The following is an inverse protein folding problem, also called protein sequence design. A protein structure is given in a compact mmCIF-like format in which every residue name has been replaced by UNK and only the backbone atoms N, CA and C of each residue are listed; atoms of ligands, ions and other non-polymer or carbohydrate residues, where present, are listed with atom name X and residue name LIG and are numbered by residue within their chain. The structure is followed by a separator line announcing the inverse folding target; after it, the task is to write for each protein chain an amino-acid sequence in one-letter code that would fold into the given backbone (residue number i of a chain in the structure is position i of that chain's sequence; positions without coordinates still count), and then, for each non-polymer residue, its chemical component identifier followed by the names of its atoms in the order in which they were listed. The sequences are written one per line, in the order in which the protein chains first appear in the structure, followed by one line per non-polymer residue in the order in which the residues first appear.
data_IF_320390683073
#
_entry.id   IF_320390683073
#
_cell.length_a   1.000
_cell.length_b   1.000
_cell.length_c   1.000
_cell.angle_alpha   90.00
_cell.angle_beta   90.00
_cell.angle_gamma   90.00
#
_symmetry.space_group_name_H-M   'P 1'
#
loop_
_entity.id
_entity.type
_entity.pdbx_description
1 polymer ?
#
# COMPACT_ATOMS: atom_id res chain seq x y z
N UNK A 1 -15.27 10.28 19.99
CA UNK A 1 -17.05 10.30 19.78
C UNK A 1 -17.51 9.56 18.94
N UNK A 2 -18.75 8.69 19.74
CA UNK A 2 -19.30 7.55 18.96
C UNK A 2 -20.11 8.57 18.21
N UNK A 3 -20.40 8.14 16.69
CA UNK A 3 -21.06 8.58 15.50
C UNK A 3 -22.51 7.90 15.80
N UNK A 4 -23.10 8.12 16.66
CA UNK A 4 -24.68 7.37 17.15
C UNK A 4 -25.92 7.58 16.04
N UNK A 5 -26.06 8.65 15.42
CA UNK A 5 -26.88 9.04 14.17
C UNK A 5 -26.44 8.61 12.96
N UNK A 6 -27.48 8.56 12.24
CA UNK A 6 -27.07 7.88 10.73
C UNK A 6 -26.79 8.61 10.06
N UNK A 7 -26.95 10.11 10.46
CA UNK A 7 -26.50 11.33 8.97
C UNK A 7 -24.44 11.37 9.89
N UNK A 8 -24.55 11.00 10.64
CA UNK A 8 -22.71 11.37 11.92
C UNK A 8 -22.20 9.76 10.72
N UNK A 9 -22.67 8.77 10.98
CA UNK A 9 -22.30 7.28 10.35
C UNK A 9 -22.40 7.39 8.62
N UNK A 10 -23.10 8.21 7.88
CA UNK A 10 -22.86 9.01 6.61
C UNK A 10 -21.95 9.21 6.37
N UNK A 11 -21.63 10.68 7.20
CA UNK A 11 -21.00 11.43 6.79
C UNK A 11 -19.06 10.98 7.22
N UNK A 12 -19.59 10.26 8.27
CA UNK A 12 -18.07 9.34 8.59
C UNK A 12 -17.49 8.64 7.43
N UNK A 13 -18.52 7.67 7.04
CA UNK A 13 -18.04 6.95 6.02
C UNK A 13 -17.55 7.46 4.53
N UNK A 14 -18.54 8.40 4.39
CA UNK A 14 -18.15 9.31 3.15
C UNK A 14 -16.86 9.83 3.49
N UNK A 15 -16.61 9.98 4.72
CA UNK A 15 -15.05 11.51 4.48
C UNK A 15 -14.10 9.80 4.30
N UNK A 16 -14.39 8.75 4.95
CA UNK A 16 -13.11 7.73 4.78
C UNK A 16 -13.10 7.35 3.58
N UNK A 17 -14.02 7.09 3.01
CA UNK A 17 -13.96 6.55 1.84
C UNK A 17 -13.26 7.12 0.67
N UNK A 18 -13.30 9.04 0.83
CA UNK A 18 -12.70 10.07 0.25
C UNK A 18 -11.45 10.21 0.34
N UNK A 19 -11.07 9.95 1.86
CA UNK A 19 -9.58 9.85 1.79
C UNK A 19 -8.83 8.28 1.74
N UNK A 20 -9.63 7.44 1.41
CA UNK A 20 -9.22 6.56 0.08
C UNK A 20 -8.60 7.00 -1.08
N UNK A 21 -9.60 7.56 -1.70
CA UNK A 21 -9.76 8.26 -2.99
C UNK A 21 -8.77 8.71 -3.02
N UNK A 22 -8.06 10.02 -2.54
CA UNK A 22 -6.79 10.68 -2.50
C UNK A 22 -5.71 9.97 -2.18
N UNK A 23 -5.67 9.04 -0.73
CA UNK A 23 -4.81 8.36 -1.05
C UNK A 23 -4.20 7.02 -2.58
N UNK A 24 -5.28 6.74 -3.10
CA UNK A 24 -5.35 6.10 -3.85
C UNK A 24 -4.46 6.80 -5.39
N UNK A 25 -5.01 8.05 -5.78
CA UNK A 25 -4.53 8.67 -6.59
C UNK A 25 -3.38 9.53 -6.25
N UNK A 26 -3.09 9.58 -5.32
CA UNK A 26 -1.96 9.80 -4.42
C UNK A 26 -0.13 8.66 -5.20
N UNK A 27 -0.93 7.36 -4.26
CA UNK A 27 -0.07 6.44 -5.14
C UNK A 27 0.18 6.19 -6.68
N UNK A 28 -1.04 6.40 -7.39
CA UNK A 28 -1.01 6.10 -8.68
C UNK A 28 -0.02 7.28 -9.33
N UNK A 29 -0.12 8.36 -8.87
CA UNK A 29 0.17 9.89 -9.11
C UNK A 29 2.17 9.36 -8.83
N UNK A 30 2.36 9.37 -7.72
CA UNK A 30 3.51 9.16 -7.20
C UNK A 30 4.41 7.80 -8.23
N UNK A 31 3.68 6.75 -8.51
CA UNK A 31 4.12 5.90 -8.92
C UNK A 31 4.71 6.11 -10.60
N UNK A 32 3.63 6.94 -11.05
CA UNK A 32 3.79 7.21 -12.13
C UNK A 32 5.07 8.31 -12.71
N UNK A 33 4.88 9.31 -11.57
CA UNK A 33 6.06 10.42 -11.71
C UNK A 33 7.20 9.60 -11.39
N UNK A 34 7.33 8.71 -10.78
CA UNK A 34 8.83 8.29 -10.43
C UNK A 34 9.28 7.37 -11.55
N UNK A 35 8.11 6.80 -12.41
CA UNK A 35 8.63 5.69 -13.63
C UNK A 35 9.06 7.19 -14.53
N UNK A 36 8.65 7.99 -14.63
CA UNK A 36 8.51 9.13 -15.63
C UNK A 36 10.09 9.61 -16.01
N UNK A 37 10.55 10.04 -14.55
CA UNK A 37 11.72 10.68 -13.85
C UNK A 37 12.81 9.18 -14.18
N UNK A 38 12.54 7.91 -14.37
CA UNK A 38 13.50 6.69 -14.45
C UNK A 38 14.27 6.55 -12.94
N UNK A 39 13.55 7.14 -11.69
CA UNK A 39 13.88 6.99 -10.70
C UNK A 39 13.53 5.11 -10.41
N UNK A 40 12.47 4.62 -10.99
CA UNK A 40 12.25 3.45 -11.42
C UNK A 40 12.04 2.58 -12.37
N UNK A 41 12.82 2.04 -12.70
CA UNK A 41 13.19 0.98 -14.04
C UNK A 41 12.87 -0.35 -13.87
N UNK A 42 11.85 -0.85 -13.15
CA UNK A 42 11.28 -2.02 -12.94
C UNK A 42 10.29 -2.17 -13.10
N UNK A 43 9.35 -2.15 -13.90
CA UNK A 43 8.19 -2.34 -14.45
C UNK A 43 7.37 -3.09 -13.42
N UNK A 44 7.81 -4.03 -13.29
CA UNK A 44 6.90 -5.19 -12.43
C UNK A 44 6.58 -4.21 -10.87
N UNK A 45 7.56 -3.47 -10.03
CA UNK A 45 6.98 -2.47 -8.59
C UNK A 45 6.59 -1.70 -9.17
N UNK A 46 6.47 -0.71 -10.24
CA UNK A 46 5.55 0.25 -10.52
C UNK A 46 4.47 -0.13 -10.77
N UNK A 47 3.76 -1.64 -11.74
CA UNK A 47 2.99 -2.05 -11.99
C UNK A 47 2.14 -2.56 -10.53
N UNK A 48 2.78 -2.62 -9.76
CA UNK A 48 2.08 -3.12 -8.69
C UNK A 48 1.58 -2.38 -8.28
N UNK A 49 2.25 -1.32 -7.35
CA UNK A 49 1.88 -0.07 -6.85
C UNK A 49 0.62 0.73 -7.74
N UNK A 50 1.07 0.99 -9.14
CA UNK A 50 -0.54 1.40 -10.21
C UNK A 50 -1.47 0.51 -9.98
N UNK A 51 -1.45 -0.93 -9.62
CA UNK A 51 -2.22 -1.77 -9.70
C UNK A 51 -3.38 -1.58 -8.33
N UNK A 52 -2.72 -2.03 -7.33
CA UNK A 52 -3.22 -1.68 -5.89
C UNK A 52 -3.69 -0.48 -5.73
N UNK A 53 -3.28 0.79 -5.91
CA UNK A 53 -3.96 2.18 -6.37
C UNK A 53 -5.08 2.22 -6.83
N UNK A 54 -5.51 1.39 -8.35
CA UNK A 54 -6.33 0.93 -8.92
C UNK A 54 -7.84 0.15 -8.07
N UNK A 55 -7.23 -0.58 -7.82
CA UNK A 55 -7.83 -1.28 -6.74
C UNK A 55 -8.77 -0.39 -5.64
N UNK A 56 -7.79 0.05 -4.92
CA UNK A 56 -8.13 0.67 -3.80
C UNK A 56 -9.38 1.88 -4.19
N UNK A 57 -8.68 2.68 -5.24
CA UNK A 57 -9.68 3.42 -5.56
C UNK A 57 -11.34 3.30 -6.30
N UNK A 58 -11.15 1.94 -6.70
CA UNK A 58 -12.63 1.32 -7.00
C UNK A 58 -13.27 0.96 -6.01
N UNK A 59 -12.63 0.18 -4.75
CA UNK A 59 -13.08 -0.14 -3.15
C UNK A 59 -13.79 1.21 -3.26
N UNK A 60 -13.07 2.26 -3.21
CA UNK A 60 -13.33 3.50 -2.53
C UNK A 60 -14.69 4.14 -2.81
N UNK A 61 -14.45 3.97 -4.41
CA UNK A 61 -16.01 4.49 -4.88
C UNK A 61 -17.32 3.93 -4.87
N UNK A 62 -17.36 2.37 -4.57
CA UNK A 62 -17.87 1.15 -4.34
C UNK A 62 -18.84 1.84 -2.79
N UNK A 63 -17.83 2.49 -1.58
CA UNK A 63 -18.47 2.65 -0.58
C UNK A 63 -18.68 3.81 -0.90
N UNK A 64 -18.16 4.98 -1.56
CA UNK A 64 -18.97 6.03 -1.44
C UNK A 64 -20.33 5.94 -1.87
N UNK A 65 -20.55 5.50 -3.10
CA UNK A 65 -21.39 5.44 -4.07
C UNK A 65 -22.38 4.46 -2.94
N UNK A 66 -22.45 3.29 -2.12
CA UNK A 66 -22.84 2.71 -1.24
C UNK A 66 -23.59 3.88 0.17
N UNK A 67 -22.43 4.34 0.31
CA UNK A 67 -23.12 5.25 1.96
C UNK A 67 -23.98 6.75 0.87
N UNK A 68 -23.48 6.92 -0.04
CA UNK A 68 -24.66 8.37 -0.58
C UNK A 68 -25.79 7.45 -0.89
N UNK A 69 -25.95 6.68 -1.37
CA UNK A 69 -27.49 5.83 -1.76
C UNK A 69 -27.86 4.90 -1.33
N UNK A 70 -27.16 4.87 0.40
CA UNK A 70 -27.68 3.35 1.19
C UNK A 70 -28.08 2.53 1.22
N UNK A 71 -26.91 1.75 -0.08
CA UNK A 71 -27.54 0.95 -1.12
C UNK A 71 -27.31 -0.17 -0.27
N UNK A 72 -28.16 -0.91 0.64
CA UNK A 72 -27.56 -2.60 1.27
C UNK A 72 -26.73 -3.38 1.08
N UNK A 73 -27.37 -3.86 -0.14
CA UNK A 73 -26.59 -4.81 -0.95
C UNK A 73 -25.31 -4.31 -1.49
N UNK A 74 -24.49 -3.45 -1.62
CA UNK A 74 -23.73 -2.60 -2.06
C UNK A 74 -22.81 -2.41 -0.98
N UNK A 75 -23.25 -2.22 -0.04
CA UNK A 75 -22.64 -1.98 1.72
C UNK A 75 -21.86 -3.35 2.13
N UNK A 76 -22.67 -4.43 1.61
CA UNK A 76 -22.33 -5.98 2.41
C UNK A 76 -21.22 -6.33 1.18
N UNK A 77 -20.82 -6.13 0.39
CA UNK A 77 -20.18 -6.28 -0.57
C UNK A 77 -19.00 -5.73 -0.31
N UNK A 78 -18.99 -4.30 0.11
CA UNK A 78 -17.77 -3.50 0.31
C UNK A 78 -17.39 -3.57 1.70
N UNK A 79 -18.58 -4.50 2.71
CA UNK A 79 -17.75 -4.92 4.19
C UNK A 79 -17.20 -5.67 3.64
N UNK A 80 -17.37 -7.23 2.96
CA UNK A 80 -16.50 -8.10 3.11
C UNK A 80 -15.25 -7.85 2.17
N UNK A 81 -14.94 -6.99 1.22
CA UNK A 81 -13.74 -6.74 0.60
C UNK A 81 -12.97 -6.07 1.27
N UNK A 82 -13.78 -4.78 2.28
CA UNK A 82 -12.93 -4.13 3.14
C UNK A 82 -12.35 -5.57 4.72
N UNK A 83 -12.75 -6.59 4.55
CA UNK A 83 -12.24 -7.33 5.45
C UNK A 83 -11.08 -8.28 5.27
N UNK A 84 -11.67 -8.61 4.21
CA UNK A 84 -10.45 -9.00 3.53
C UNK A 84 -9.09 -8.58 3.34
N UNK A 85 -8.99 -7.46 2.45
CA UNK A 85 -8.06 -6.67 2.38
C UNK A 85 -7.57 -6.16 3.94
N UNK A 86 -8.36 -5.92 5.35
CA UNK A 86 -7.86 -5.68 6.48
C UNK A 86 -7.46 -7.07 6.69
N UNK A 87 -7.62 -8.52 6.62
CA UNK A 87 -6.49 -9.58 7.40
C UNK A 87 -5.16 -9.71 6.49
N UNK A 88 -5.19 -8.84 5.03
CA UNK A 88 -4.10 -9.04 3.82
C UNK A 88 -2.89 -8.11 4.51
N UNK A 89 -3.72 -7.07 4.57
CA UNK A 89 -2.84 -5.85 4.84
C UNK A 89 -2.30 -5.97 6.54
N UNK A 90 -3.34 -6.39 7.43
CA UNK A 90 -2.41 -6.43 8.81
C UNK A 90 -1.39 -7.43 9.08
N UNK A 91 -1.42 -9.23 8.13
CA UNK A 91 -0.81 -9.88 8.06
C UNK A 91 0.95 -9.87 7.64
N UNK A 92 0.56 -8.44 6.41
CA UNK A 92 1.87 -8.27 6.31
C UNK A 92 2.17 -6.88 6.48
N UNK A 93 1.58 -6.30 7.20
CA UNK A 93 2.33 -4.92 8.40
C UNK A 93 2.88 -6.24 9.20
N UNK A 94 2.42 -7.09 10.15
CA UNK A 94 2.42 -7.99 11.15
C UNK A 94 4.32 -8.82 10.73
N UNK A 95 3.79 -9.15 9.64
CA UNK A 95 5.36 -9.83 9.23
C UNK A 95 6.91 -8.73 8.92
N UNK A 96 6.08 -7.38 8.05
CA UNK A 96 7.36 -6.73 7.73
C UNK A 96 7.82 -5.68 9.22
N UNK A 97 6.96 -6.07 10.29
CA UNK A 97 7.89 -5.57 11.49
C UNK A 97 8.53 -6.92 12.37
N UNK A 98 7.97 -8.09 12.38
CA UNK A 98 8.58 -9.43 12.19
C UNK A 98 10.20 -9.91 11.88
N UNK A 99 10.27 -9.38 10.69
CA UNK A 99 11.27 -10.29 10.13
C UNK A 99 12.59 -9.41 10.63
N UNK A 100 13.50 -11.01 10.81
CA UNK A 100 14.36 -10.98 11.16
C UNK A 100 15.74 -10.51 10.24
N UNK A 101 17.04 -9.62 10.64
CA UNK A 101 18.00 -9.45 9.74
C UNK A 101 17.99 -10.37 8.80
N UNK A 102 18.47 -11.94 9.45
CA UNK A 102 18.60 -12.76 8.64
C UNK A 102 17.59 -13.47 7.28
N UNK A 103 16.57 -13.62 7.86
CA UNK A 103 15.36 -13.54 6.99
C UNK A 103 15.45 -12.08 5.74
N UNK A 104 15.73 -11.10 6.54
CA UNK A 104 15.49 -10.04 4.94
C UNK A 104 16.86 -10.25 4.40
N UNK A 105 18.13 -10.56 4.41
CA UNK A 105 19.22 -11.01 4.15
C UNK A 105 18.41 -11.64 2.88
N UNK A 106 18.18 -12.76 3.21
CA UNK A 106 17.94 -13.76 2.05
C UNK A 106 17.20 -13.28 1.07
N UNK A 107 15.71 -12.58 1.35
CA UNK A 107 14.95 -11.88 0.80
C UNK A 107 15.43 -11.32 -0.44
N UNK A 108 16.18 -10.12 0.29
CA UNK A 108 17.32 -9.12 -0.31
C UNK A 108 18.03 -9.84 -1.64
N UNK A 109 18.42 -11.06 -1.62
CA UNK A 109 19.44 -11.83 -2.08
C UNK A 109 18.44 -12.27 -3.69
N UNK A 110 17.54 -12.98 -2.73
CA UNK A 110 16.58 -13.30 -3.89
C UNK A 110 15.64 -12.55 -4.99
N UNK A 111 15.41 -11.10 -4.08
CA UNK A 111 14.79 -10.04 -4.58
C UNK A 111 16.18 -9.86 -6.00
N UNK A 112 17.13 -9.54 -5.78
CA UNK A 112 18.50 -9.14 -6.21
C UNK A 112 18.54 -10.36 -7.23
N UNK A 113 18.70 -11.07 -7.58
CA UNK A 113 19.00 -12.45 -8.44
C UNK A 113 17.48 -12.53 -9.59
N UNK A 114 16.70 -12.13 -9.16
CA UNK A 114 15.46 -12.24 -9.79
C UNK A 114 15.86 -11.28 -11.03
N UNK A 115 16.16 -9.49 -10.76
CA UNK A 115 15.79 -8.75 -11.64
C UNK A 115 16.93 -8.02 -12.19
N UNK A 116 18.04 -7.69 -12.89
CA UNK A 116 18.80 -7.56 -13.84
C UNK A 116 18.48 -5.79 -13.27
N UNK A 117 17.42 -5.64 -13.77
CA UNK A 117 16.85 -4.48 -13.57
C UNK A 117 16.79 -3.44 -12.65
N UNK A 118 16.39 -4.21 -11.54
CA UNK A 118 16.49 -3.75 -10.09
C UNK A 118 17.45 -3.74 -9.65
N UNK A 119 18.95 -4.38 -10.04
CA UNK A 119 20.17 -4.23 -9.71
C UNK A 119 20.67 -2.63 -9.90
N UNK A 120 20.55 -2.67 -11.33
CA UNK A 120 20.88 -1.31 -11.98
C UNK A 120 20.34 -0.34 -10.91
N UNK A 121 19.14 -0.51 -10.52
CA UNK A 121 18.54 0.98 -10.26
C UNK A 121 18.66 1.01 -8.78
N UNK A 122 18.97 0.07 -7.76
CA UNK A 122 19.61 -0.01 -6.87
C UNK A 122 21.11 0.60 -6.91
N UNK A 123 22.30 0.08 -7.98
CA UNK A 123 23.39 0.62 -7.85
C UNK A 123 23.65 1.50 -7.99
N UNK A 124 22.66 2.39 -9.14
CA UNK A 124 22.32 3.97 -9.38
C UNK A 124 22.13 4.72 -7.61
N UNK A 125 21.01 4.15 -7.18
CA UNK A 125 20.50 5.27 -6.65
C UNK A 125 21.10 4.97 -5.13
N UNK A 126 21.69 3.72 -4.77
CA UNK A 126 22.80 3.82 -3.46
C UNK A 126 24.34 3.68 -3.54
N UNK A 127 24.59 3.86 -4.91
CA UNK A 127 25.79 4.17 -5.25
C UNK A 127 26.97 3.00 -4.81
N UNK A 128 26.57 1.72 -5.25
CA UNK A 128 27.25 0.26 -4.87
C UNK A 128 27.31 -0.76 -5.86
N UNK A 129 28.02 -1.48 -5.88
CA UNK A 129 28.08 -2.11 -7.10
C UNK A 129 28.23 -3.68 -6.65
N UNK A 130 27.49 -5.12 -7.13
CA UNK A 130 27.13 -6.27 -6.59
C UNK A 130 26.96 -6.46 -5.42
N UNK A 131 26.25 -7.79 -5.37
CA UNK A 131 24.89 -7.63 -3.76
C UNK A 131 26.37 -7.69 -2.55
N UNK A 132 27.33 -9.12 -2.71
CA UNK A 132 28.12 -9.47 -1.72
C UNK A 132 29.37 -8.97 -2.44
N UNK A 133 30.18 -8.79 -2.93
CA UNK A 133 31.45 -8.80 -3.94
C UNK A 133 31.17 -7.93 -5.04
N UNK A 134 32.18 -6.78 -5.12
CA UNK A 134 32.24 -6.27 -6.22
C UNK A 134 33.24 -6.67 -7.13
N UNK A 135 32.86 -6.88 -8.61
CA UNK A 135 33.26 -7.26 -9.58
C UNK A 135 33.51 -6.12 -11.10
N UNK A 136 34.79 -5.89 -10.46
CA UNK A 136 35.70 -4.21 -11.81
C UNK A 136 35.29 -5.05 -13.21
N UNK A 137 35.46 -6.66 -12.91
CA UNK A 137 35.72 -6.90 -14.47
C UNK A 137 33.96 -6.86 -15.37
N UNK A 138 32.77 -6.33 -14.39
CA UNK A 138 31.85 -6.59 -14.93
C UNK A 138 31.32 -5.28 -15.11
N UNK A 139 30.14 -5.01 -15.56
CA UNK A 139 28.99 -3.41 -15.63
C UNK A 139 28.39 -3.38 -14.47
N UNK A 140 28.82 -1.93 -14.03
CA UNK A 140 27.83 -1.87 -12.88
C UNK A 140 27.38 -0.12 -13.35
N UNK A 141 26.22 0.29 -12.64
CA UNK A 141 25.83 1.60 -12.86
C UNK A 141 25.95 2.93 -12.11
N UNK A 142 27.13 2.44 -10.98
CA UNK A 142 26.94 3.30 -10.39
C UNK A 142 28.39 4.37 -10.29
N UNK A 143 28.19 5.57 -10.23
CA UNK A 143 28.91 6.87 -9.96
C UNK A 143 30.75 6.49 -9.28
N UNK A 144 30.86 5.45 -8.60
CA UNK A 144 31.86 5.18 -7.96
C UNK A 144 32.64 3.93 -8.65
N UNK A 145 32.00 3.47 -9.91
CA UNK A 145 32.68 2.01 -10.26
C UNK A 145 34.04 2.57 -11.65
N UNK A 146 34.03 3.72 -12.17
CA UNK A 146 35.12 4.12 -12.62
C UNK A 146 36.18 4.28 -11.93
N UNK A 147 36.02 4.63 -10.80
CA UNK A 147 37.18 4.94 -9.83
C UNK A 147 37.83 3.33 -8.94
N UNK A 148 36.90 2.74 -9.10
CA UNK A 148 37.22 1.53 -8.14
C UNK A 148 37.34 1.65 -6.68
N UNK A 149 36.05 2.70 -6.18
CA UNK A 149 35.81 2.93 -4.90
C UNK A 149 34.85 2.20 -3.97
N UNK A 150 34.12 1.70 -5.33
CA UNK A 150 32.90 1.23 -5.11
C UNK A 150 32.32 -0.06 -3.73
N UNK A 151 31.81 -0.06 -2.88
CA UNK A 151 31.37 -0.92 -1.73
C UNK A 151 30.45 -1.84 -2.34
N UNK A 152 30.18 -3.22 -1.59
CA UNK A 152 29.28 -4.26 -2.59
C UNK A 152 28.06 -3.48 -1.94
N UNK A 153 26.45 -3.46 -1.89
CA UNK A 153 25.40 -3.11 -2.41
C UNK A 153 24.84 -3.43 -0.93
N UNK A 154 24.87 -5.17 -0.27
CA UNK A 154 24.04 -5.69 0.80
C UNK A 154 24.05 -4.66 2.05
N UNK A 155 24.95 -4.16 2.52
CA UNK A 155 24.83 -3.28 3.81
C UNK A 155 23.83 -2.22 3.76
N UNK A 156 23.86 -1.45 2.66
CA UNK A 156 23.84 -0.24 1.79
C UNK A 156 22.05 -1.09 2.05
N UNK A 157 21.67 -1.60 1.24
CA UNK A 157 20.45 -2.34 0.97
C UNK A 157 20.11 -2.90 2.06
N UNK A 158 20.41 -3.60 3.14
CA UNK A 158 19.67 -3.70 4.23
C UNK A 158 19.23 -2.75 5.17
N UNK A 159 20.19 -1.79 5.45
CA UNK A 159 20.01 -0.97 6.00
C UNK A 159 18.58 0.42 5.73
N UNK A 160 18.52 0.57 4.81
CA UNK A 160 17.17 0.72 3.75
C UNK A 160 16.34 0.00 3.93
N UNK A 161 16.42 -0.60 3.54
CA UNK A 161 15.06 -2.23 3.51
C UNK A 161 14.26 -2.27 4.54
N UNK A 162 15.38 -2.25 6.14
CA UNK A 162 15.20 -2.20 7.47
C UNK A 162 13.94 -0.74 7.78
N UNK A 163 14.57 0.24 7.50
CA UNK A 163 13.77 1.76 7.67
C UNK A 163 12.55 1.44 6.69
N UNK A 164 12.34 1.43 5.67
CA UNK A 164 11.38 1.24 4.95
C UNK A 164 10.37 0.03 5.07
N UNK A 165 11.15 -1.13 6.09
CA UNK A 165 9.73 -2.07 6.57
C UNK A 165 9.29 -1.88 7.55
N UNK A 166 10.11 -1.20 8.52
CA UNK A 166 9.56 -0.76 9.85
C UNK A 166 8.07 0.63 9.26
N UNK A 167 8.99 1.37 8.81
CA UNK A 167 7.98 2.50 8.15
C UNK A 167 6.50 2.12 7.44
N UNK A 168 6.51 0.92 6.04
CA UNK A 168 5.25 0.78 5.90
C UNK A 168 4.84 -0.13 6.94
N UNK A 169 5.10 -1.63 7.47
CA UNK A 169 4.80 -2.08 8.72
C UNK A 169 3.92 -1.24 9.34
N UNK A 170 4.39 0.24 10.00
CA UNK A 170 3.99 0.94 11.06
C UNK A 170 2.23 1.82 9.93
N UNK A 171 2.89 2.29 9.07
CA UNK A 171 1.68 2.80 8.01
C UNK A 171 0.53 1.84 8.01
N UNK A 172 0.83 0.68 7.49
CA UNK A 172 0.38 -0.22 7.20
C UNK A 172 -0.76 -0.67 8.38
N UNK A 173 -0.75 -1.11 9.73
CA UNK A 173 -0.94 -0.82 10.81
C UNK A 173 -2.12 0.26 10.57
N UNK A 174 -1.41 0.93 10.86
CA UNK A 174 -2.69 2.09 11.16
C UNK A 174 -3.47 2.21 9.93
N UNK A 175 -3.70 2.39 9.04
CA UNK A 175 -4.28 2.02 7.67
C UNK A 175 -5.38 0.45 7.85
N UNK A 176 -4.69 -0.59 8.69
CA UNK A 176 -5.59 -1.80 9.51
C UNK A 176 -6.45 -1.30 10.28
N UNK A 177 -5.93 -0.66 11.35
CA UNK A 177 -7.24 0.03 12.07
C UNK A 177 -8.67 0.75 11.67
N UNK A 178 -8.27 1.96 10.15
CA UNK A 178 -9.08 2.82 9.89
C UNK A 178 -10.22 1.59 8.97
N UNK A 179 -9.32 0.64 8.34
CA UNK A 179 -10.14 -0.21 7.86
C UNK A 179 -11.02 -1.36 8.59
N UNK A 180 -10.51 -1.39 9.95
CA UNK A 180 -12.03 -2.00 11.17
C UNK A 180 -13.25 -1.21 11.56
N UNK A 181 -12.41 0.16 11.41
CA UNK A 181 -13.31 1.46 11.67
C UNK A 181 -14.50 1.56 10.87
N UNK A 182 -14.04 1.74 9.42
CA UNK A 182 -14.66 1.47 7.96
C UNK A 182 -15.73 0.33 7.81
N UNK A 183 -15.44 -1.23 8.16
CA UNK A 183 -16.15 -2.40 8.99
C UNK A 183 -17.49 -2.15 9.61
N UNK A 184 -16.99 -1.39 10.98
CA UNK A 184 -17.96 -1.26 11.51
C UNK A 184 -18.79 -0.09 11.75
N UNK A 185 -18.41 1.11 11.01
CA UNK A 185 -19.15 2.17 10.87
C UNK A 185 -20.46 1.31 9.63
N UNK A 186 -19.46 0.81 8.34
CA UNK A 186 -20.50 0.43 7.39
C UNK A 186 -21.63 -0.85 8.10
N UNK A 187 -20.77 -1.49 8.93
CA UNK A 187 -22.01 -2.51 9.46
C UNK A 187 -23.21 -1.65 10.05
N UNK A 188 -22.54 -0.60 11.06
CA UNK A 188 -23.68 0.25 11.60
C UNK A 188 -24.82 0.77 11.04
N UNK A 189 -23.83 1.36 10.06
CA UNK A 189 -24.72 2.39 8.78
C UNK A 189 -25.48 1.71 8.01
N UNK A 190 -25.10 0.07 7.63
CA UNK A 190 -26.54 -0.18 6.92
C UNK A 190 -27.64 -0.87 7.83
N UNK A 191 -27.61 -0.78 9.29
CA UNK A 191 -28.78 -1.55 10.06
C UNK A 191 -29.12 -0.63 10.41
N UNK A 192 -28.97 0.88 9.86
CA UNK A 192 -29.68 1.74 10.60
C UNK A 192 -31.02 2.44 8.98
N UNK A 193 -32.30 2.79 10.16
CA UNK A 193 -33.53 2.82 8.98
C UNK A 193 -33.06 4.02 8.90
N UNK A 194 -33.66 4.79 7.43
CA UNK A 194 -33.09 5.86 6.56
C UNK A 194 -34.69 6.41 7.17
N UNK A 195 -33.99 7.94 8.07
CA UNK A 195 -35.62 8.53 8.19
C UNK A 195 -36.04 9.72 7.08
N UNK A 196 -35.17 9.39 6.08
CA UNK A 196 -36.06 9.90 4.67
C UNK A 196 -37.09 8.79 3.82
N UNK A 197 -36.98 7.78 4.39
CA UNK A 197 -38.06 6.64 4.16
C UNK A 197 -39.25 6.94 4.09
N UNK A 198 -40.38 6.72 3.55
CA UNK A 198 -41.81 6.82 4.19
C UNK A 198 -42.16 6.19 4.98
N UNK A 199 -42.45 6.72 6.73
CA UNK A 199 -43.02 5.05 7.01
C UNK A 199 -44.21 4.14 6.69
N UNK A 200 -45.19 5.08 5.70
CA UNK A 200 -46.42 4.43 5.25
C UNK A 200 -45.98 2.92 4.19
N UNK A 201 -44.93 2.82 3.67
CA UNK A 201 -43.96 1.63 2.74
C UNK A 201 -44.30 0.41 3.97
N UNK A 202 -44.25 0.52 5.03
CA UNK A 202 -44.01 -0.73 5.77
C UNK A 202 -45.17 -0.90 6.30
N UNK A 203 -46.68 -0.57 6.00
CA UNK A 203 -47.73 -1.11 6.52
C UNK A 203 -48.40 -1.71 5.62
#
# INVERSE_FOLDING_TARGET
MACIGFSCSKNCLCALNILYVMVSLLMIGIAAWGKWFGLVSSFRVVGGVIGVGVFLFFVALVGLIGALRHHQVLLFFYMIVLFIVFVVQFSVSCASLAITETQQEELLEVGWNNSVNTQRDVEKSLDCCGFSAVNYSGVCGAACFPNHTCDFCKAKIQKHAGEVLQFVGGVGLFFSFTEILGVWLTYRYRNQKDPRANPSAFL
#
